data_IF_112443690452
#
_entry.id   IF_112443690452
#
_cell.length_a   1.000
_cell.length_b   1.000
_cell.length_c   1.000
_cell.angle_alpha   90.00
_cell.angle_beta   90.00
_cell.angle_gamma   90.00
#
_symmetry.space_group_name_H-M   'P 1'
#
loop_
_entity.id
_entity.type
_entity.pdbx_description
1 polymer ?
#
# COMPACT_ATOMS: atom_id res chain seq x y z
N UNK A 1 -8.63 -0.48 -2.98
CA UNK A 1 -7.69 0.70 -2.39
C UNK A 1 -6.93 1.08 -3.76
N UNK A 2 -7.29 1.55 -4.47
CA UNK A 2 -5.97 2.60 -5.64
C UNK A 2 -5.16 3.35 -5.36
N UNK A 3 -3.85 3.19 -5.86
CA UNK A 3 -2.88 4.22 -4.77
C UNK A 3 -2.05 5.02 -5.87
N UNK A 4 -2.40 4.41 -7.67
CA UNK A 4 -2.22 4.73 -8.71
C UNK A 4 -2.35 4.29 -9.70
N UNK A 5 -1.99 4.71 -10.99
CA UNK A 5 -1.70 4.07 -11.97
C UNK A 5 -3.77 4.79 -12.64
N UNK A 6 -4.00 3.95 -13.80
CA UNK A 6 -5.28 4.32 -14.80
C UNK A 6 -6.10 3.10 -15.07
N UNK A 7 -7.39 3.58 -15.04
CA UNK A 7 -8.19 1.99 -14.96
C UNK A 7 -9.17 2.09 -15.64
N UNK A 8 -10.03 1.19 -16.87
CA UNK A 8 -10.61 1.58 -17.49
C UNK A 8 -11.95 0.55 -17.64
N UNK A 9 -13.01 0.12 -17.10
CA UNK A 9 -14.19 -0.82 -16.47
C UNK A 9 -15.08 -0.37 -17.99
N UNK A 10 -15.45 -1.81 -18.58
CA UNK A 10 -16.24 -1.01 -20.00
C UNK A 10 -17.77 -2.07 -19.98
N UNK A 11 -18.40 -1.53 -18.06
CA UNK A 11 -19.66 -2.64 -18.08
C UNK A 11 -19.71 -2.40 -16.33
N UNK A 12 -20.84 -2.85 -16.12
CA UNK A 12 -21.25 -2.31 -14.60
C UNK A 12 -20.78 -2.98 -13.55
N UNK A 13 -20.77 -2.28 -12.40
CA UNK A 13 -19.69 -1.83 -11.37
C UNK A 13 -20.78 -2.63 -10.19
N UNK A 14 -19.81 -2.69 -9.42
CA UNK A 14 -20.44 -3.47 -8.09
C UNK A 14 -20.69 -1.90 -6.98
N UNK A 15 -21.24 -2.61 -5.77
CA UNK A 15 -21.39 -1.19 -4.54
C UNK A 15 -20.28 -1.22 -3.70
N UNK A 16 -20.40 0.27 -3.19
CA UNK A 16 -18.79 1.03 -2.95
C UNK A 16 -18.13 1.00 -3.56
N UNK A 17 -18.36 0.96 -4.56
CA UNK A 17 -17.09 1.56 -5.73
C UNK A 17 -16.32 2.64 -5.57
N UNK A 18 -14.88 2.58 -5.92
CA UNK A 18 -13.81 3.80 -5.48
C UNK A 18 -14.01 4.00 -3.81
N UNK A 19 -14.21 3.37 -2.99
CA UNK A 19 -13.93 3.30 -1.42
C UNK A 19 -12.49 2.92 -1.12
N UNK A 20 -11.74 3.92 -0.40
CA UNK A 20 -10.44 4.31 -0.03
C UNK A 20 -9.59 4.52 -1.60
N UNK A 21 -9.94 5.06 -2.60
CA UNK A 21 -9.17 5.42 -3.58
C UNK A 21 -8.52 6.39 -3.43
N UNK A 22 -7.03 6.62 -3.18
CA UNK A 22 -5.89 6.95 -2.75
C UNK A 22 -5.80 8.41 -3.85
N UNK A 23 -5.44 7.29 -5.06
CA UNK A 23 -4.46 7.81 -5.94
C UNK A 23 -5.01 7.28 -7.48
N UNK A 24 -4.89 8.07 -8.57
CA UNK A 24 -4.58 7.34 -9.92
C UNK A 24 -6.47 7.55 -10.31
N UNK A 25 -6.68 7.08 -11.71
CA UNK A 25 -7.65 7.88 -12.57
C UNK A 25 -8.73 6.57 -13.15
N UNK A 26 -10.15 6.54 -12.66
CA UNK A 26 -10.63 5.06 -12.97
C UNK A 26 -11.53 5.95 -14.06
N UNK A 27 -11.76 4.94 -15.67
CA UNK A 27 -12.73 5.45 -16.49
C UNK A 27 -13.62 4.32 -16.50
N UNK A 28 -14.96 4.76 -15.88
CA UNK A 28 -16.05 3.62 -15.90
C UNK A 28 -17.29 3.89 -17.09
N UNK A 29 -17.62 2.84 -17.93
CA UNK A 29 -18.70 3.34 -18.82
C UNK A 29 -19.98 2.56 -18.09
N UNK A 30 -21.03 3.96 -17.67
CA UNK A 30 -22.17 3.83 -17.18
C UNK A 30 -23.38 3.94 -18.51
N UNK A 31 -23.85 2.93 -18.53
CA UNK A 31 -25.23 2.20 -19.96
C UNK A 31 -26.14 3.08 -19.18
N UNK A 32 -26.68 2.66 -18.02
CA UNK A 32 -27.52 2.44 -17.27
C UNK A 32 -28.00 4.02 -16.72
N UNK A 33 -26.96 4.51 -16.48
CA UNK A 33 -27.72 6.11 -15.54
C UNK A 33 -27.33 5.32 -14.16
N UNK A 34 -26.79 3.99 -13.47
CA UNK A 34 -27.10 3.91 -11.94
C UNK A 34 -25.96 4.03 -10.78
N UNK A 35 -24.75 4.15 -11.85
CA UNK A 35 -23.60 3.99 -11.51
C UNK A 35 -22.86 5.12 -10.37
N UNK A 36 -23.65 6.40 -10.20
CA UNK A 36 -23.12 7.34 -9.27
C UNK A 36 -24.19 6.65 -8.04
N UNK A 37 -25.19 5.51 -7.90
CA UNK A 37 -25.59 5.33 -6.60
C UNK A 37 -24.75 4.08 -6.04
N UNK A 38 -23.91 3.79 -6.61
CA UNK A 38 -22.89 2.90 -6.29
C UNK A 38 -21.59 2.77 -5.78
N UNK A 39 -21.18 4.39 -6.10
CA UNK A 39 -19.99 4.72 -5.79
C UNK A 39 -20.01 4.94 -4.70
N UNK A 40 -18.49 5.45 -3.88
CA UNK A 40 -18.29 5.71 -2.52
C UNK A 40 -18.19 7.24 -2.69
N UNK A 41 -18.59 8.70 -2.07
CA UNK A 41 -18.46 9.68 -2.85
C UNK A 41 -17.67 10.31 -1.77
N UNK A 42 -16.81 9.57 -0.12
CA UNK A 42 -15.99 10.21 1.22
C UNK A 42 -14.98 10.79 0.02
N UNK A 43 -14.30 10.26 -0.72
CA UNK A 43 -12.70 10.91 -1.22
C UNK A 43 -12.84 11.28 -3.12
N UNK A 44 -13.86 10.81 -3.45
CA UNK A 44 -13.65 10.97 -5.15
C UNK A 44 -14.89 11.80 -5.54
N UNK A 45 -14.15 12.23 -7.06
CA UNK A 45 -15.47 13.38 -7.76
C UNK A 45 -15.64 12.69 -9.04
N UNK A 46 -16.27 12.76 -9.83
CA UNK A 46 -16.90 12.59 -11.13
C UNK A 46 -16.38 13.79 -11.83
N UNK A 47 -15.98 13.13 -13.08
CA UNK A 47 -15.57 14.15 -14.11
C UNK A 47 -16.42 13.76 -15.70
N UNK A 48 -16.61 14.55 -16.39
CA UNK A 48 -16.67 14.11 -17.77
C UNK A 48 -14.96 14.16 -18.94
N UNK A 49 -14.82 12.85 -19.41
CA UNK A 49 -14.11 13.00 -20.36
C UNK A 49 -14.19 13.91 -21.56
N UNK A 50 -13.34 14.86 -21.19
CA UNK A 50 -13.67 16.25 -22.07
C UNK A 50 -12.09 16.56 -22.71
N UNK A 51 -10.55 16.12 -22.67
CA UNK A 51 -9.75 16.26 -22.69
C UNK A 51 -9.11 15.44 -24.05
N UNK A 52 -8.99 16.20 -24.98
CA UNK A 52 -8.68 15.61 -26.46
C UNK A 52 -6.91 14.34 -25.55
N UNK A 53 -6.33 14.60 -25.21
CA UNK A 53 -4.98 14.03 -24.17
C UNK A 53 -5.47 12.79 -24.21
N UNK A 54 -6.35 13.07 -23.34
CA UNK A 54 -7.23 11.68 -22.38
C UNK A 54 -8.39 11.01 -23.50
N UNK A 55 -9.16 11.39 -24.53
CA UNK A 55 -10.03 10.74 -25.28
C UNK A 55 -8.80 9.82 -26.21
N UNK A 56 -7.89 10.18 -26.82
CA UNK A 56 -6.50 9.47 -27.74
C UNK A 56 -6.02 8.05 -26.68
N UNK A 57 -5.88 8.84 -25.32
CA UNK A 57 -5.30 7.82 -24.67
C UNK A 57 -6.04 6.96 -24.16
N UNK A 58 -7.70 6.68 -23.92
CA UNK A 58 -8.50 5.88 -23.81
C UNK A 58 -8.81 4.80 -25.08
N UNK A 59 -9.08 5.42 -25.86
CA UNK A 59 -9.15 4.90 -27.28
C UNK A 59 -7.81 4.32 -27.76
N UNK A 60 -6.56 4.53 -27.66
CA UNK A 60 -5.59 3.16 -27.90
C UNK A 60 -5.24 2.13 -26.67
N UNK A 61 -5.37 2.11 -25.27
CA UNK A 61 -6.21 1.12 -24.93
C UNK A 61 -7.35 0.22 -24.76
N UNK A 62 -8.62 0.85 -25.46
CA UNK A 62 -9.55 0.23 -26.05
C UNK A 62 -9.08 -0.79 -27.27
N UNK A 63 -8.05 -0.37 -28.10
CA UNK A 63 -7.71 -0.71 -29.63
C UNK A 63 -6.83 -2.08 -28.50
N UNK A 64 -6.07 -1.82 -27.55
CA UNK A 64 -5.16 -2.92 -27.22
C UNK A 64 -5.41 -3.77 -26.28
N UNK A 65 -6.59 -3.47 -25.87
CA UNK A 65 -7.61 -4.21 -25.11
C UNK A 65 -8.52 -5.42 -26.23
N UNK A 66 -8.94 -4.89 -27.22
CA UNK A 66 -9.66 -5.67 -28.14
C UNK A 66 -8.77 -6.28 -29.12
N UNK A 67 -7.02 -6.08 -29.40
CA UNK A 67 -6.53 -6.63 -29.97
C UNK A 67 -6.16 -8.04 -29.25
N UNK A 68 -5.51 -7.99 -28.03
CA UNK A 68 -5.19 -9.01 -26.84
C UNK A 68 -6.72 -9.36 -26.52
N UNK A 69 -7.50 -9.41 -26.63
CA UNK A 69 -9.14 -9.99 -25.92
C UNK A 69 -10.19 -10.52 -26.36
N UNK A 70 -9.96 -9.94 -27.86
CA UNK A 70 -10.84 -10.26 -28.62
C UNK A 70 -12.68 -9.41 -28.44
N UNK A 71 -12.26 -8.71 -27.68
CA UNK A 71 -13.67 -8.07 -26.98
C UNK A 71 -14.95 -7.45 -28.00
N UNK A 72 -15.59 -8.15 -27.90
CA UNK A 72 -16.83 -7.63 -28.79
C UNK A 72 -17.29 -6.25 -28.13
N UNK A 73 -17.32 -5.72 -26.61
CA UNK A 73 -17.98 -4.98 -25.92
C UNK A 73 -16.74 -3.76 -26.42
N UNK A 74 -15.52 -3.96 -26.66
CA UNK A 74 -14.12 -2.89 -26.85
C UNK A 74 -14.91 -2.54 -28.40
N UNK A 75 -14.73 -4.12 -29.05
CA UNK A 75 -15.24 -3.52 -30.83
C UNK A 75 -16.34 -2.37 -31.16
N UNK A 76 -17.08 -2.54 -29.86
CA UNK A 76 -18.75 -2.03 -29.85
C UNK A 76 -18.52 -0.34 -30.00
N UNK A 77 -17.80 -0.38 -29.24
CA UNK A 77 -17.31 0.92 -28.23
C UNK A 77 -16.36 1.81 -29.10
N UNK A 78 -15.62 1.19 -29.47
CA UNK A 78 -14.38 2.09 -31.08
C UNK A 78 -15.37 2.34 -31.88
N UNK A 79 -15.96 1.76 -32.51
CA UNK A 79 -16.94 1.91 -33.91
C UNK A 79 -18.06 3.15 -33.58
N UNK A 80 -18.49 3.13 -32.52
CA UNK A 80 -19.38 4.02 -31.76
C UNK A 80 -18.74 5.12 -31.29
N UNK A 81 -17.15 5.22 -31.00
CA UNK A 81 -16.92 5.92 -29.91
C UNK A 81 -17.67 7.74 -29.62
N UNK A 82 -17.52 8.75 -30.06
CA UNK A 82 -18.26 9.61 -30.30
C UNK A 82 -19.96 9.46 -29.26
N UNK A 83 -20.99 7.94 -29.58
CA UNK A 83 -21.71 8.33 -28.60
C UNK A 83 -21.64 7.74 -27.27
N UNK A 84 -20.57 7.36 -27.11
CA UNK A 84 -19.87 6.37 -25.97
C UNK A 84 -19.51 7.15 -24.73
N UNK A 85 -18.54 7.97 -25.84
CA UNK A 85 -17.60 9.50 -24.96
C UNK A 85 -18.43 10.36 -23.46
N UNK A 86 -19.79 10.18 -23.70
CA UNK A 86 -20.37 10.87 -22.96
C UNK A 86 -20.99 10.40 -21.63
N UNK A 87 -20.81 8.81 -22.20
CA UNK A 87 -21.63 7.87 -20.90
C UNK A 87 -20.32 7.42 -20.36
N UNK A 88 -19.16 7.58 -20.54
CA UNK A 88 -18.31 7.81 -19.48
C UNK A 88 -17.62 8.59 -17.89
N UNK A 89 -17.41 7.56 -17.27
CA UNK A 89 -17.48 8.88 -16.27
C UNK A 89 -16.14 8.47 -15.59
N UNK A 90 -15.34 9.66 -15.90
CA UNK A 90 -13.81 9.92 -15.23
C UNK A 90 -14.25 10.08 -13.61
N UNK A 91 -13.20 9.02 -12.66
CA UNK A 91 -13.71 9.09 -11.36
C UNK A 91 -12.11 9.30 -10.78
N UNK A 92 -11.79 10.44 -10.25
CA UNK A 92 -10.83 11.00 -9.80
C UNK A 92 -10.67 11.11 -7.85
N UNK A 93 -9.93 11.12 -7.18
CA UNK A 93 -9.48 11.15 -6.00
C UNK A 93 -9.78 12.38 -5.66
N UNK A 94 -10.07 13.90 -4.89
CA UNK A 94 -10.24 14.53 -4.38
C UNK A 94 -8.78 15.40 -3.96
N UNK A 95 -8.33 14.72 -3.42
CA UNK A 95 -6.73 15.33 -3.31
C UNK A 95 -5.70 15.21 -4.13
N UNK A 96 -6.19 14.05 -5.48
CA UNK A 96 -5.11 13.82 -6.37
C UNK A 96 -5.57 14.78 -7.52
N UNK A 97 -6.89 15.11 -7.60
CA UNK A 97 -7.06 16.40 -8.57
C UNK A 97 -6.22 17.82 -8.55
N UNK A 98 -6.30 18.09 -6.93
CA UNK A 98 -5.91 19.31 -6.33
C UNK A 98 -4.21 19.35 -7.16
N UNK A 99 -3.47 17.92 -6.78
CA UNK A 99 -2.10 17.98 -7.28
C UNK A 99 -2.26 18.04 -8.45
N UNK A 100 -2.51 17.32 -9.66
CA UNK A 100 -2.46 17.55 -11.10
C UNK A 100 -2.90 19.27 -11.49
N UNK A 101 -3.76 19.90 -11.13
CA UNK A 101 -4.29 21.00 -11.29
C UNK A 101 -3.03 21.68 -10.41
N UNK A 102 -2.41 22.07 -10.04
CA UNK A 102 -1.24 22.64 -9.12
C UNK A 102 0.20 22.43 -10.08
N UNK A 103 0.31 20.92 -10.59
CA UNK A 103 0.87 20.84 -11.93
C UNK A 103 0.96 21.29 -12.75
N UNK A 104 -0.20 21.47 -13.18
CA UNK A 104 -0.72 22.02 -14.48
C UNK A 104 -0.75 23.15 -14.55
N UNK A 105 -0.44 24.00 -13.79
CA UNK A 105 -0.63 25.86 -13.30
C UNK A 105 0.87 25.97 -13.18
N UNK A 106 1.45 24.94 -12.61
CA UNK A 106 3.42 25.41 -12.68
C UNK A 106 3.47 25.42 -13.61
N UNK A 107 3.33 24.32 -14.94
CA UNK A 107 3.67 23.67 -16.00
C UNK A 107 3.73 25.08 -16.65
N UNK A 108 2.08 25.79 -16.73
CA UNK A 108 1.83 26.79 -17.68
C UNK A 108 2.68 27.73 -17.64
N UNK A 109 2.66 27.97 -16.39
CA UNK A 109 4.08 29.47 -15.75
C UNK A 109 5.53 29.24 -16.31
N UNK A 110 6.04 28.24 -16.56
CA UNK A 110 7.38 28.27 -17.08
C UNK A 110 6.93 28.00 -18.40
N UNK A 111 5.78 27.66 -19.19
CA UNK A 111 5.87 28.50 -20.58
C UNK A 111 6.04 29.79 -21.21
N UNK A 112 5.67 30.60 -20.58
CA UNK A 112 5.60 32.00 -20.57
C UNK A 112 6.61 33.06 -20.22
N UNK A 113 8.00 32.78 -20.01
CA UNK A 113 9.06 33.43 -19.71
C UNK A 113 9.71 33.69 -21.68
N UNK A 114 10.16 34.91 -21.74
CA UNK A 114 10.62 35.47 -23.33
C UNK A 114 12.20 34.40 -23.23
N UNK A 115 12.65 34.23 -24.40
CA UNK A 115 13.77 33.55 -25.09
C UNK A 115 14.70 34.83 -25.58
N UNK A 116 15.84 34.35 -25.09
CA UNK A 116 17.11 35.36 -25.24
C UNK A 116 18.38 34.18 -25.71
N UNK A 117 18.26 33.79 -26.93
CA UNK A 117 19.72 33.88 -27.53
C UNK A 117 21.01 32.82 -27.27
N UNK A 118 20.98 31.63 -27.41
CA UNK A 118 21.96 30.23 -27.91
C UNK A 118 23.55 30.98 -27.43
N UNK A 119 23.84 29.60 -26.90
CA UNK A 119 25.19 29.02 -27.22
C UNK A 119 25.47 27.69 -26.97
N UNK A 120 25.78 26.62 -27.60
CA UNK A 120 26.11 25.09 -27.32
C UNK A 120 27.93 25.20 -27.06
N UNK A 121 27.92 24.87 -26.17
CA UNK A 121 29.67 23.45 -25.78
C UNK A 121 28.93 22.67 -25.06
N UNK A 122 30.06 21.63 -25.06
CA UNK A 122 30.32 20.03 -24.82
C UNK A 122 30.90 19.44 -24.03
N UNK A 123 29.95 18.03 -23.82
CA UNK A 123 30.72 16.95 -23.37
C UNK A 123 30.87 16.97 -21.90
N UNK A 124 31.75 15.47 -21.04
CA UNK A 124 30.23 14.79 -20.47
C UNK A 124 30.89 14.46 -19.07
N UNK A 125 29.50 14.20 -18.38
CA UNK A 125 29.96 13.10 -16.96
C UNK A 125 30.61 13.97 -15.80
N UNK A 126 29.12 13.97 -14.62
CA UNK A 126 29.44 13.46 -13.47
C UNK A 126 28.03 13.63 -12.82
N UNK A 127 27.86 12.66 -12.17
CA UNK A 127 26.25 12.46 -11.17
C UNK A 127 26.60 13.23 -10.20
N UNK A 128 25.52 13.96 -9.97
CA UNK A 128 25.21 14.83 -8.91
C UNK A 128 23.89 14.51 -8.32
N UNK A 129 24.09 14.47 -6.74
CA UNK A 129 23.23 13.58 -5.98
C UNK A 129 22.01 14.52 -6.15
N UNK A 130 20.64 14.19 -6.29
CA UNK A 130 19.33 15.32 -6.13
C UNK A 130 19.03 15.93 -4.65
N UNK A 131 19.03 16.81 -4.96
CA UNK A 131 18.37 17.94 -3.41
C UNK A 131 16.96 16.54 -2.52
N UNK A 132 17.60 16.71 -1.62
CA UNK A 132 16.31 16.12 -0.61
C UNK A 132 15.40 16.88 -0.45
N UNK A 133 14.29 15.89 -1.32
CA UNK A 133 12.99 17.13 -1.33
C UNK A 133 12.56 16.78 0.14
N UNK A 134 11.88 17.95 0.83
CA UNK A 134 11.21 17.75 2.33
C UNK A 134 9.64 17.13 2.31
N UNK A 135 10.07 16.29 3.49
CA UNK A 135 9.01 15.52 3.62
C UNK A 135 7.41 16.12 3.42
N UNK A 136 6.87 16.08 2.58
CA UNK A 136 5.49 16.56 2.85
C UNK A 136 4.65 15.58 3.30
N UNK A 137 4.13 16.70 4.81
CA UNK A 137 3.30 16.34 5.64
C UNK A 137 1.44 16.41 5.02
N UNK A 138 1.26 15.13 5.22
CA UNK A 138 -0.51 14.90 4.75
C UNK A 138 -1.33 15.87 4.95
N UNK A 139 -2.05 16.22 4.57
CA UNK A 139 -2.95 17.09 4.01
C UNK A 139 -4.31 17.23 5.66
N UNK A 140 -4.39 15.56 5.62
CA UNK A 140 -5.85 15.02 7.22
C UNK A 140 -5.17 15.21 8.74
N UNK A 141 -3.90 16.28 8.39
CA UNK A 141 -3.31 16.28 9.72
C UNK A 141 -3.40 17.57 10.07
N UNK A 142 -4.04 18.43 9.33
CA UNK A 142 -3.82 20.24 9.98
C UNK A 142 -5.60 20.48 10.55
N UNK A 143 -5.98 19.25 10.63
CA UNK A 143 -7.18 19.82 11.78
C UNK A 143 -7.38 19.03 12.84
N UNK A 144 -6.51 18.12 13.24
CA UNK A 144 -6.64 17.71 14.63
C UNK A 144 -5.40 18.41 15.72
N UNK A 145 -5.87 18.49 16.87
CA UNK A 145 -4.80 19.10 17.90
C UNK A 145 -3.62 18.23 17.63
N UNK A 146 -2.48 19.08 18.01
CA UNK A 146 -1.08 18.30 17.57
C UNK A 146 -0.65 16.97 18.05
N UNK A 147 -1.36 17.00 20.10
CA UNK A 147 -0.97 15.96 20.17
C UNK A 147 -2.20 14.93 20.02
N UNK A 148 -3.12 14.90 19.13
CA UNK A 148 -3.98 13.82 18.42
C UNK A 148 -3.31 13.47 17.29
N UNK A 149 -2.73 14.26 16.51
CA UNK A 149 -1.85 13.80 15.61
C UNK A 149 -0.74 13.50 15.79
N UNK A 150 0.17 13.25 16.33
CA UNK A 150 0.76 12.57 17.32
C UNK A 150 0.90 11.23 18.01
N UNK A 151 -0.48 10.66 18.81
CA UNK A 151 -1.19 9.51 19.40
C UNK A 151 -1.99 9.07 18.19
N UNK A 152 -2.26 9.56 16.91
CA UNK A 152 -2.61 8.62 15.31
C UNK A 152 -1.26 8.16 14.32
N UNK A 153 -0.32 9.50 14.93
CA UNK A 153 0.95 8.75 14.14
C UNK A 153 1.92 7.34 14.68
N UNK A 154 1.71 8.08 16.08
CA UNK A 154 1.97 6.53 16.80
C UNK A 154 1.12 5.85 17.19
N UNK A 155 -0.17 5.44 16.10
CA UNK A 155 -1.05 4.62 16.83
C UNK A 155 -0.39 3.71 15.52
N UNK A 156 -0.13 2.35 15.78
CA UNK A 156 -0.09 1.47 14.82
C UNK A 156 -0.55 0.74 14.18
N UNK A 157 -0.67 0.60 12.81
CA UNK A 157 -1.44 0.45 11.91
C UNK A 157 -1.47 -1.60 11.79
N UNK A 158 -2.92 -1.97 12.14
CA UNK A 158 -2.84 -3.64 12.24
C UNK A 158 -3.11 -4.27 10.84
N UNK A 159 -4.57 -3.00 10.23
CA UNK A 159 -5.59 -3.80 8.84
C UNK A 159 -3.98 -4.05 8.08
N UNK A 160 -3.34 -2.91 7.72
CA UNK A 160 -2.41 -2.69 6.70
C UNK A 160 -0.87 -2.84 7.24
N UNK A 161 -0.38 -3.66 8.28
CA UNK A 161 0.71 -3.34 9.16
C UNK A 161 1.44 -4.54 8.03
N UNK A 162 1.57 -5.58 7.31
CA UNK A 162 2.17 -6.04 6.81
C UNK A 162 2.28 -5.99 5.30
N UNK A 163 1.73 -5.05 4.57
CA UNK A 163 2.64 -3.96 3.88
C UNK A 163 3.54 -2.69 4.13
N UNK A 164 3.24 -1.74 5.44
CA UNK A 164 3.64 -0.67 5.75
C UNK A 164 5.00 -1.05 6.54
N UNK A 165 5.21 -2.41 7.44
CA UNK A 165 6.46 -2.29 8.27
C UNK A 165 7.07 -3.68 7.61
N UNK A 166 8.45 -3.38 7.49
CA UNK A 166 9.50 -4.48 7.22
C UNK A 166 9.44 -5.24 8.55
N UNK A 167 10.08 -6.29 8.32
CA UNK A 167 10.63 -7.72 9.42
C UNK A 167 11.64 -7.04 10.02
N UNK A 168 12.18 -7.37 11.13
CA UNK A 168 13.15 -6.78 11.95
C UNK A 168 13.07 -7.66 12.84
N UNK A 169 14.31 -8.17 12.90
CA UNK A 169 15.00 -9.36 13.60
C UNK A 169 15.54 -8.77 14.60
N UNK A 170 16.01 -9.43 15.88
CA UNK A 170 16.91 -8.84 17.07
C UNK A 170 18.00 -8.71 16.30
N UNK A 171 18.85 -7.69 17.14
CA UNK A 171 20.17 -7.46 16.57
C UNK A 171 21.45 -8.20 17.49
N UNK A 172 21.85 -8.33 16.60
CA UNK A 172 23.41 -9.32 17.41
C UNK A 172 24.11 -8.18 18.12
N UNK A 173 24.63 -8.46 18.83
CA UNK A 173 26.32 -7.82 19.27
C UNK A 173 27.24 -7.78 18.45
N UNK A 174 27.75 -6.75 18.58
CA UNK A 174 29.20 -7.05 17.67
C UNK A 174 30.19 -8.41 17.73
N UNK A 175 30.80 -8.86 16.63
CA UNK A 175 31.19 -10.11 17.21
C UNK A 175 32.62 -9.87 17.82
N UNK A 176 33.54 -8.84 18.20
CA UNK A 176 34.75 -8.31 18.51
C UNK A 176 34.78 -8.50 20.28
N UNK A 177 33.24 -7.93 20.68
CA UNK A 177 32.55 -8.13 22.07
C UNK A 177 32.27 -9.27 22.42
N UNK A 178 31.60 -10.00 21.47
CA UNK A 178 30.91 -11.99 21.53
C UNK A 178 32.19 -12.34 22.44
N UNK A 179 33.31 -12.05 21.93
CA UNK A 179 34.85 -12.90 21.81
C UNK A 179 35.12 -13.03 23.69
N UNK A 180 34.57 -12.40 24.25
CA UNK A 180 35.01 -11.39 25.54
C UNK A 180 34.26 -12.09 26.64
N UNK A 181 33.12 -12.84 26.22
CA UNK A 181 32.34 -13.15 27.33
C UNK A 181 30.97 -14.12 26.89
N UNK A 182 30.23 -14.95 27.79
CA UNK A 182 29.49 -15.60 27.02
C UNK A 182 27.63 -15.31 27.82
N UNK A 183 28.02 -14.15 27.05
CA UNK A 183 26.54 -13.38 27.54
C UNK A 183 25.61 -13.63 26.54
N UNK A 184 24.10 -13.44 26.30
CA UNK A 184 23.12 -13.82 24.62
C UNK A 184 23.60 -13.09 23.70
N UNK A 185 23.48 -13.24 22.66
CA UNK A 185 24.20 -12.61 21.65
C UNK A 185 23.08 -11.95 20.94
N UNK A 186 21.74 -12.43 20.95
CA UNK A 186 20.79 -11.48 20.67
C UNK A 186 20.88 -9.94 21.81
N UNK A 187 20.01 -8.88 21.25
CA UNK A 187 19.35 -7.58 22.48
C UNK A 187 17.94 -7.82 21.94
N UNK A 188 16.94 -7.60 22.83
CA UNK A 188 15.78 -7.91 22.85
C UNK A 188 14.55 -6.48 21.88
N UNK A 189 14.39 -6.65 21.39
CA UNK A 189 13.45 -5.68 20.76
C UNK A 189 12.72 -4.55 21.97
N UNK A 190 13.10 -3.57 21.35
CA UNK A 190 11.56 -2.59 22.38
C UNK A 190 10.49 -3.27 22.64
N UNK A 191 9.63 -2.63 23.65
CA UNK A 191 7.83 -3.09 23.42
C UNK A 191 7.32 -2.51 22.15
N UNK A 192 7.39 -1.26 21.92
CA UNK A 192 6.90 -0.54 20.81
C UNK A 192 7.41 -1.41 19.54
N UNK A 193 8.60 -1.45 18.89
CA UNK A 193 9.16 -2.38 18.10
C UNK A 193 8.15 -4.00 17.75
N UNK A 194 8.20 -4.35 19.25
CA UNK A 194 7.31 -5.49 19.36
C UNK A 194 5.81 -5.85 18.75
N UNK A 195 5.40 -4.47 18.92
CA UNK A 195 4.01 -3.89 18.67
C UNK A 195 3.89 -3.70 17.29
N UNK A 196 4.74 -2.80 16.67
CA UNK A 196 4.89 -3.17 14.75
C UNK A 196 5.17 -4.30 14.63
N UNK A 197 5.96 -5.16 15.03
CA UNK A 197 6.05 -6.69 14.67
C UNK A 197 5.11 -7.02 14.37
N UNK A 198 4.34 -7.35 15.92
CA UNK A 198 3.03 -7.91 16.06
C UNK A 198 1.73 -7.47 15.11
N UNK A 199 1.88 -6.11 14.42
CA UNK A 199 1.18 -5.61 13.62
C UNK A 199 0.90 -6.56 11.93
N UNK A 200 2.40 -7.20 11.93
CA UNK A 200 2.16 -7.68 10.28
C UNK A 200 1.47 -8.64 10.28
N UNK A 201 0.93 -9.35 11.61
CA UNK A 201 0.42 -10.65 11.33
C UNK A 201 -1.05 -9.97 10.38
N UNK A 202 -1.10 -10.92 9.26
CA UNK A 202 -2.33 -11.17 8.61
C UNK A 202 -3.76 -11.33 9.12
N UNK A 203 -3.82 -12.41 9.58
CA UNK A 203 -4.78 -13.36 9.96
C UNK A 203 -5.58 -13.99 9.34
N UNK A 204 -4.81 -14.45 8.20
CA UNK A 204 -5.10 -15.82 7.22
C UNK A 204 -6.15 -15.88 7.44
N UNK A 205 -7.16 -16.17 7.93
CA UNK A 205 -8.18 -17.37 8.06
C UNK A 205 -7.87 -18.65 8.31
N UNK A 206 -6.89 -19.50 7.45
CA UNK A 206 -5.97 -20.96 7.52
C UNK A 206 -4.59 -20.22 7.80
N UNK A 207 -4.69 -20.40 9.10
CA UNK A 207 -3.09 -19.91 9.49
C UNK A 207 -1.83 -21.50 9.35
N UNK A 208 -1.76 -21.16 8.54
CA UNK A 208 -0.43 -22.42 7.97
C UNK A 208 0.76 -22.09 9.33
N UNK A 209 0.90 -21.08 9.73
CA UNK A 209 1.99 -20.97 11.15
C UNK A 209 1.72 -21.86 12.18
N UNK A 210 0.25 -22.27 12.24
CA UNK A 210 -0.11 -23.26 13.20
C UNK A 210 -0.22 -24.37 13.14
N UNK A 211 -0.11 -24.60 11.90
CA UNK A 211 -0.32 -26.15 11.18
C UNK A 211 0.59 -27.26 11.61
N UNK A 212 0.75 -28.37 12.18
CA UNK A 212 1.07 -29.23 13.09
C UNK A 212 2.39 -30.03 11.87
N UNK A 213 2.18 -29.95 10.61
CA UNK A 213 2.65 -30.47 9.66
C UNK A 213 4.17 -29.92 8.78
N UNK A 214 3.62 -28.53 9.17
CA UNK A 214 4.66 -27.47 8.22
C UNK A 214 4.99 -26.23 9.33
N UNK A 215 4.25 -25.91 10.41
CA UNK A 215 4.15 -24.66 11.39
C UNK A 215 4.70 -25.16 12.28
N UNK A 216 3.89 -24.91 13.63
CA UNK A 216 4.48 -24.94 14.79
C UNK A 216 4.22 -26.12 15.33
N UNK A 217 4.98 -27.31 15.67
CA UNK A 217 5.28 -28.68 15.87
C UNK A 217 4.48 -28.70 17.39
N UNK A 218 4.16 -28.17 18.30
CA UNK A 218 3.45 -27.76 19.45
C UNK A 218 2.47 -27.46 19.33
N UNK A 219 1.73 -26.54 18.37
CA UNK A 219 0.80 -26.31 17.99
C UNK A 219 0.30 -24.78 18.62
N UNK A 220 1.13 -24.13 18.51
CA UNK A 220 0.93 -23.14 19.60
C UNK A 220 -0.18 -22.04 18.71
N UNK A 221 -1.29 -21.34 19.17
CA UNK A 221 -1.56 -20.59 18.52
C UNK A 221 -1.32 -18.86 18.40
N UNK A 222 -0.42 -18.93 17.79
CA UNK A 222 0.37 -17.56 16.96
C UNK A 222 -0.33 -16.27 16.42
N UNK A 223 -1.31 -16.37 15.98
CA UNK A 223 -2.06 -15.48 15.40
C UNK A 223 -2.63 -14.68 16.67
N UNK A 224 -3.33 -15.61 17.46
CA UNK A 224 -3.79 -15.26 18.69
C UNK A 224 -2.87 -14.76 19.70
N UNK A 225 -2.03 -14.74 20.32
CA UNK A 225 -0.72 -13.80 20.98
C UNK A 225 -0.50 -13.12 20.16
N UNK A 226 0.01 -12.70 18.92
CA UNK A 226 0.17 -11.60 18.25
C UNK A 226 -0.66 -10.30 18.85
N UNK A 227 -1.95 -11.29 18.52
CA UNK A 227 -2.91 -10.02 18.28
C UNK A 227 -3.30 -9.56 19.51
N UNK A 228 -2.95 -10.07 20.85
CA UNK A 228 -2.97 -9.47 22.58
C UNK A 228 -1.84 -8.74 22.23
N UNK A 229 -0.23 -9.04 22.00
CA UNK A 229 0.77 -8.20 21.95
C UNK A 229 0.60 -7.01 21.57
N UNK A 230 -0.14 -7.17 20.34
CA UNK A 230 -0.46 -5.58 19.64
C UNK A 230 -1.30 -4.95 20.33
N UNK A 231 -2.01 -5.63 21.24
CA UNK A 231 -3.22 -4.62 22.03
C UNK A 231 -2.43 -4.05 23.52
N UNK A 232 -1.25 -5.02 23.50
CA UNK A 232 -0.32 -4.69 24.56
C UNK A 232 -0.76 -5.58 26.16
N UNK A 233 -1.61 -6.10 26.12
CA UNK A 233 -2.41 -7.48 26.55
C UNK A 233 -0.80 -8.62 27.19
N UNK A 234 -0.13 -8.63 27.42
CA UNK A 234 1.44 -9.03 27.79
C UNK A 234 0.75 -10.46 28.78
N UNK A 235 -0.03 -10.27 29.67
CA UNK A 235 -0.56 -11.21 30.67
C UNK A 235 -1.30 -12.46 29.46
N UNK A 236 -2.43 -11.99 28.98
CA UNK A 236 -2.87 -12.86 28.34
C UNK A 236 -2.52 -13.44 27.11
N UNK A 237 -1.56 -12.85 26.61
CA UNK A 237 -0.80 -13.42 25.74
C UNK A 237 0.42 -14.51 25.90
N UNK A 238 0.73 -13.98 26.87
CA UNK A 238 1.75 -14.80 28.02
C UNK A 238 0.66 -16.23 28.10
N UNK A 239 -0.15 -15.83 29.14
CA UNK A 239 -1.33 -16.82 29.51
C UNK A 239 -1.62 -18.17 28.20
N UNK A 240 -1.68 -17.39 27.10
CA UNK A 240 -2.05 -18.32 25.83
C UNK A 240 -1.02 -18.88 24.96
N UNK A 241 0.07 -18.65 25.51
CA UNK A 241 1.56 -19.33 25.16
C UNK A 241 2.14 -20.24 25.86
N UNK A 242 1.37 -20.13 27.30
CA UNK A 242 1.62 -21.59 28.20
C UNK A 242 0.62 -22.25 28.35
N UNK A 243 -0.33 -22.28 27.85
CA UNK A 243 -1.47 -23.38 27.23
C UNK A 243 -1.11 -24.35 26.04
N UNK A 244 -0.09 -23.83 25.29
CA UNK A 244 0.37 -24.91 24.28
C UNK A 244 2.29 -25.21 24.33
N UNK A 245 2.73 -24.68 25.27
CA UNK A 245 4.03 -24.56 25.58
C UNK A 245 4.58 -24.47 27.00
N UNK A 246 4.98 -25.56 27.52
CA UNK A 246 5.93 -25.22 28.84
C UNK A 246 6.66 -24.71 28.92
N UNK A 247 7.70 -24.17 27.72
CA UNK A 247 8.88 -23.51 27.71
C UNK A 247 9.14 -22.35 27.32
N UNK A 248 8.44 -21.27 26.95
CA UNK A 248 8.26 -20.56 25.83
C UNK A 248 9.95 -19.37 25.80
N UNK A 249 10.50 -19.45 26.73
CA UNK A 249 11.40 -18.93 27.11
C UNK A 249 12.56 -19.87 26.60
N UNK A 250 12.52 -20.88 26.19
CA UNK A 250 13.26 -21.78 26.04
C UNK A 250 13.24 -21.93 24.09
N UNK A 251 11.86 -21.43 23.83
CA UNK A 251 11.35 -21.71 22.35
C UNK A 251 11.77 -20.82 21.89
N UNK A 252 11.78 -20.03 22.47
CA UNK A 252 11.60 -18.50 21.47
C UNK A 252 13.43 -18.39 21.03
N UNK A 253 14.63 -18.94 22.07
CA UNK A 253 15.78 -18.88 21.72
C UNK A 253 15.87 -19.81 20.63
N UNK A 254 15.90 -21.27 21.11
CA UNK A 254 16.30 -22.43 20.44
C UNK A 254 15.50 -22.77 19.06
N UNK A 255 14.19 -22.62 19.06
CA UNK A 255 13.73 -22.91 18.09
C UNK A 255 14.16 -23.05 16.61
N UNK A 256 14.18 -23.16 15.42
CA UNK A 256 14.57 -22.87 14.26
C UNK A 256 13.07 -22.51 13.53
N UNK A 257 12.27 -21.97 14.38
CA UNK A 257 11.19 -21.17 13.80
C UNK A 257 10.07 -22.00 12.38
N UNK A 258 10.08 -22.83 12.14
CA UNK A 258 9.91 -23.48 11.17
C UNK A 258 7.94 -22.96 10.81
N UNK A 259 7.46 -22.44 11.65
CA UNK A 259 6.50 -21.91 11.94
C UNK A 259 6.74 -20.13 10.57
N UNK A 260 7.81 -19.48 10.96
CA UNK A 260 8.22 -18.09 9.78
C UNK A 260 7.88 -19.03 8.47
N UNK A 261 8.82 -19.79 8.43
CA UNK A 261 8.77 -20.23 6.68
C UNK A 261 7.42 -20.74 6.58
N UNK A 262 5.99 -21.05 7.22
CA UNK A 262 5.03 -21.82 6.49
C UNK A 262 4.43 -20.42 6.82
N UNK A 263 4.45 -19.39 7.37
CA UNK A 263 4.19 -18.20 7.29
C UNK A 263 3.37 -17.73 5.88
N UNK A 264 2.05 -17.48 5.47
CA UNK A 264 1.49 -16.81 4.50
C UNK A 264 2.44 -15.19 3.72
N UNK A 265 3.23 -14.81 4.70
CA UNK A 265 3.87 -13.52 4.43
C UNK A 265 5.19 -13.95 4.07
N UNK A 266 6.12 -15.25 4.48
CA UNK A 266 6.57 -15.58 4.41
C UNK A 266 7.11 -16.40 2.84
N UNK A 267 5.69 -16.36 1.90
CA UNK A 267 6.00 -16.81 0.54
C UNK A 267 6.67 -15.49 -0.52
N UNK A 268 6.24 -14.62 -0.01
CA UNK A 268 6.26 -13.37 -0.38
C UNK A 268 7.95 -12.48 -0.42
N UNK A 269 8.57 -12.54 1.23
CA UNK A 269 9.33 -12.12 1.69
C UNK A 269 10.64 -13.41 2.63
N UNK A 270 11.19 -12.20 2.17
CA UNK A 270 12.27 -13.62 3.14
C UNK A 270 12.13 -13.67 4.58
N UNK A 271 12.36 -15.21 5.04
CA UNK A 271 12.30 -15.26 6.00
C UNK A 271 13.47 -14.91 7.22
#
# INVERSE_FOLDING_TARGET
YMTGGRVVVLGNTGRNFAAGMSGGIAYVLDVNGDFKSKVNMEMVNFETVNEEEEILWLKDLLQDHRHYTGSAIAERILKNLGAYLPKFVKVMPTDYKKVLDAQRVAKSAKKSAPSGALVMTTAPAANKPKPHEPAVVDLEDSMVDADTYKKRSEMVDKVRGFMKYKRRGDAYRNPKKRTKDYKEISARLSDHDLKVQAARCMDCGVPFCQSSSTGCPIGNIIPKWNDLVFREQWQEALNRLLMTNNFPEFTGRVCPAPCEGSCVLGINELP
#
